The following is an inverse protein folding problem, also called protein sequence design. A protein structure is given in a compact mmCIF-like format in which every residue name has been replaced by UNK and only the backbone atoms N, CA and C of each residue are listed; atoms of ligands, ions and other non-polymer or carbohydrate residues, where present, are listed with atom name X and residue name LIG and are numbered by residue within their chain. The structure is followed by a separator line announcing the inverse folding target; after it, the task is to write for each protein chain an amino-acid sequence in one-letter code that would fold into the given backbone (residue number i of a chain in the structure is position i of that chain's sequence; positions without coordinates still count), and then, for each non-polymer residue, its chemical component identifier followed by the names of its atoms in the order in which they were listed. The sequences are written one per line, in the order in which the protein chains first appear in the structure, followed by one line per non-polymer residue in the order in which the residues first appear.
data_IF_495086769039
#
_entry.id   IF_495086769039
#
_cell.length_a   1.000
_cell.length_b   1.000
_cell.length_c   1.000
_cell.angle_alpha   90.00
_cell.angle_beta   90.00
_cell.angle_gamma   90.00
#
_symmetry.space_group_name_H-M   'P 1'
#
loop_
_entity.id
_entity.type
_entity.pdbx_description
1 polymer ?
#
# COMPACT_ATOMS: atom_id res chain seq x y z
N UNK A 1 15.50 -3.85 65.46
CA UNK A 1 14.30 -3.30 64.95
C UNK A 1 14.50 -2.81 63.44
N UNK A 2 14.04 -3.92 62.64
CA UNK A 2 14.05 -4.08 60.96
C UNK A 2 14.67 -2.96 59.99
N UNK A 3 15.42 -3.47 59.51
CA UNK A 3 16.40 -3.16 58.15
C UNK A 3 15.77 -1.70 57.16
N UNK A 4 16.33 -1.13 56.77
CA UNK A 4 15.76 -0.15 55.47
C UNK A 4 14.81 -0.85 54.57
N UNK A 5 13.86 -0.44 54.09
CA UNK A 5 13.76 -0.85 53.00
C UNK A 5 14.21 -0.99 51.50
N UNK A 6 14.27 -1.95 50.95
CA UNK A 6 14.97 -1.99 49.66
C UNK A 6 14.02 -0.88 48.77
N UNK A 7 14.24 0.20 47.87
CA UNK A 7 14.33 0.81 46.84
C UNK A 7 14.16 -0.56 46.16
N UNK A 8 12.94 -1.45 45.82
CA UNK A 8 13.03 -2.29 44.77
C UNK A 8 12.59 -1.39 43.07
N UNK A 9 13.94 -0.68 42.42
CA UNK A 9 13.73 -0.15 41.07
C UNK A 9 12.90 -1.37 40.44
N UNK A 10 11.50 -1.43 40.45
CA UNK A 10 10.74 -1.81 39.64
C UNK A 10 10.72 -1.05 38.14
N UNK A 11 11.53 -1.56 37.20
CA UNK A 11 11.06 -1.38 36.16
C UNK A 11 10.21 -2.23 35.48
N UNK A 12 8.95 -1.78 35.60
CA UNK A 12 7.76 -2.68 34.84
C UNK A 12 8.26 -2.30 33.10
N UNK A 13 8.81 -3.06 32.58
CA UNK A 13 9.16 -3.14 31.30
C UNK A 13 7.29 -3.32 30.55
N UNK A 14 7.30 -2.03 29.79
CA UNK A 14 6.37 -1.99 28.85
C UNK A 14 6.05 -3.10 27.86
N UNK A 15 4.49 -3.66 28.04
CA UNK A 15 4.47 -4.86 27.31
C UNK A 15 4.73 -4.41 26.01
N UNK A 16 5.77 -4.75 25.41
CA UNK A 16 6.18 -5.19 23.78
C UNK A 16 4.90 -5.05 23.18
N UNK A 17 4.35 -4.89 21.83
CA UNK A 17 3.78 -4.59 21.14
C UNK A 17 4.21 -5.48 20.22
N UNK A 18 3.03 -6.54 19.57
CA UNK A 18 3.39 -7.82 19.22
C UNK A 18 2.12 -8.08 18.34
N UNK A 19 1.33 -7.24 18.09
CA UNK A 19 0.27 -7.10 17.20
C UNK A 19 0.26 -6.61 15.83
N UNK A 20 -0.13 -6.89 14.40
CA UNK A 20 0.38 -6.04 12.97
C UNK A 20 -1.03 -5.00 13.34
N UNK A 21 -0.76 -3.84 12.62
CA UNK A 21 -2.07 -3.19 12.08
C UNK A 21 -3.01 -3.93 11.45
N UNK A 22 -3.92 -3.54 11.34
CA UNK A 22 -5.28 -3.91 10.84
C UNK A 22 -5.77 -3.00 9.76
N UNK A 23 -5.33 -3.47 8.39
CA UNK A 23 -5.12 -2.23 7.21
C UNK A 23 -6.99 -3.02 6.59
N UNK A 24 -6.96 -1.86 6.40
CA UNK A 24 -9.01 -1.90 6.35
C UNK A 24 -8.96 -0.64 4.63
N UNK A 25 -10.20 -0.65 4.07
CA UNK A 25 -10.63 0.27 3.45
C UNK A 25 -10.17 0.25 2.27
N UNK A 26 -9.10 -0.62 1.61
CA UNK A 26 -8.29 -0.01 0.56
C UNK A 26 -9.10 0.03 -0.83
N UNK A 27 -8.85 1.03 -1.35
CA UNK A 27 -9.36 1.93 -2.47
C UNK A 27 -8.42 2.12 -3.42
N UNK A 28 -8.12 1.81 -4.68
CA UNK A 28 -7.53 1.41 -5.68
C UNK A 28 -8.49 2.32 -6.64
N UNK A 29 -7.50 3.41 -7.02
CA UNK A 29 -7.78 4.04 -8.01
C UNK A 29 -7.93 3.94 -9.66
N UNK A 30 -8.34 4.14 -10.17
CA UNK A 30 -8.40 3.87 -11.76
C UNK A 30 -6.65 4.47 -12.21
N UNK A 31 -5.92 3.38 -12.95
CA UNK A 31 -4.39 3.51 -13.01
C UNK A 31 -4.45 4.35 -14.65
N UNK A 32 -3.39 5.45 -14.62
CA UNK A 32 -2.73 6.02 -15.64
C UNK A 32 -1.89 5.47 -16.30
N UNK A 33 -1.54 5.95 -17.60
CA UNK A 33 -0.44 5.08 -18.29
C UNK A 33 0.63 5.02 -17.19
N UNK A 34 1.31 5.10 -15.90
CA UNK A 34 2.52 5.14 -15.55
C UNK A 34 2.53 4.60 -14.55
N UNK A 35 1.06 4.95 -13.57
CA UNK A 35 1.34 5.30 -12.18
C UNK A 35 -0.44 4.17 -11.97
N UNK A 36 -0.13 3.73 -10.12
CA UNK A 36 -1.50 3.57 -9.50
C UNK A 36 -1.43 3.74 -8.67
N UNK A 37 -2.80 4.87 -7.86
CA UNK A 37 -2.50 5.46 -6.38
C UNK A 37 -3.46 4.44 -5.44
N UNK A 38 -2.96 4.00 -4.46
CA UNK A 38 -4.04 3.20 -3.59
C UNK A 38 -4.08 3.91 -1.99
N UNK A 39 -4.85 4.40 -1.64
CA UNK A 39 -5.70 4.61 -0.85
C UNK A 39 -5.65 3.48 0.86
N UNK A 40 -5.26 3.56 1.44
CA UNK A 40 -6.46 2.46 2.72
C UNK A 40 -6.11 2.97 4.11
N UNK A 41 -6.50 2.69 5.23
CA UNK A 41 -6.56 3.25 6.32
C UNK A 41 -6.13 1.83 7.53
N UNK A 42 -5.73 2.24 8.75
CA UNK A 42 -4.93 0.92 9.86
C UNK A 42 -5.24 1.76 10.75
N UNK A 43 -6.01 0.79 11.59
CA UNK A 43 -5.90 0.98 13.13
C UNK A 43 -5.31 1.30 14.20
N UNK A 44 -4.07 1.64 13.99
CA UNK A 44 -2.85 2.08 14.64
C UNK A 44 -1.77 2.72 13.43
N UNK A 45 -0.45 3.24 14.31
CA UNK A 45 0.35 4.49 13.12
C UNK A 45 0.71 2.91 12.54
N UNK A 46 1.30 3.13 11.10
CA UNK A 46 1.84 1.85 10.39
C UNK A 46 2.58 3.01 9.87
N UNK A 47 3.79 2.27 8.68
CA UNK A 47 4.76 2.99 7.22
C UNK A 47 3.34 2.45 6.13
N UNK A 48 3.38 2.48 5.70
CA UNK A 48 3.11 2.97 3.74
C UNK A 48 3.26 2.33 3.00
N UNK A 49 3.08 1.24 2.73
CA UNK A 49 3.77 0.71 1.42
C UNK A 49 2.74 -0.27 0.45
N UNK A 50 3.24 -0.25 -1.01
CA UNK A 50 2.88 -0.96 -1.87
C UNK A 50 3.75 -2.03 -2.31
N UNK A 51 3.16 -3.14 -2.23
CA UNK A 51 4.04 -4.18 -3.07
C UNK A 51 3.49 -4.37 -4.68
N UNK A 52 4.27 -4.24 -5.11
CA UNK A 52 3.66 -4.68 -6.95
C UNK A 52 4.71 -5.66 -7.85
N UNK A 53 4.17 -6.52 -8.50
CA UNK A 53 4.79 -7.81 -9.13
C UNK A 53 4.00 -7.19 -10.83
N UNK A 54 4.69 -8.48 -12.14
CA UNK A 54 4.44 -8.21 -13.17
C UNK A 54 4.10 -9.66 -13.39
N UNK A 55 4.46 -10.70 -12.54
CA UNK A 55 4.51 -12.20 -12.57
C UNK A 55 4.00 -12.58 -11.55
N UNK A 56 3.26 -12.24 -10.08
CA UNK A 56 2.66 -12.15 -8.73
C UNK A 56 3.54 -13.28 -8.12
N UNK A 57 5.01 -12.90 -8.08
CA UNK A 57 6.17 -13.88 -7.21
C UNK A 57 6.87 -12.85 -6.85
N UNK A 58 7.42 -12.12 -7.92
CA UNK A 58 8.35 -11.32 -7.36
C UNK A 58 7.83 -9.81 -7.30
N UNK A 59 7.89 -9.37 -5.96
CA UNK A 59 7.34 -7.75 -5.34
C UNK A 59 8.78 -6.86 -5.49
N UNK A 60 8.00 -5.74 -5.96
CA UNK A 60 9.06 -4.65 -5.39
C UNK A 60 8.32 -3.66 -4.72
N UNK A 61 8.88 -2.89 -3.73
CA UNK A 61 7.71 -1.82 -2.63
C UNK A 61 8.53 -0.65 -3.18
N UNK A 62 7.21 0.46 -3.47
CA UNK A 62 7.22 1.82 -3.11
C UNK A 62 6.21 2.28 -2.04
N UNK A 63 6.86 3.28 -0.98
CA UNK A 63 6.10 3.79 -0.27
C UNK A 63 6.62 4.70 0.60
N UNK A 64 6.24 4.71 2.41
CA UNK A 64 7.24 5.99 2.95
C UNK A 64 6.97 4.91 4.08
N UNK A 65 8.47 5.39 5.25
CA UNK A 65 8.14 4.23 6.46
C UNK A 65 7.35 5.74 7.67
N UNK A 66 7.03 6.31 7.13
CA UNK A 66 5.88 7.89 7.71
C UNK A 66 5.03 6.98 8.59
N UNK A 67 5.13 6.90 9.92
CA UNK A 67 4.02 6.40 11.04
C UNK A 67 2.69 7.01 10.50
N UNK A 68 1.65 6.40 9.98
CA UNK A 68 0.16 7.04 10.19
C UNK A 68 -0.79 5.98 9.80
N UNK A 69 -2.10 6.57 10.20
CA UNK A 69 -3.57 5.81 10.22
C UNK A 69 -4.20 5.94 8.90
N UNK A 70 -3.73 7.15 7.90
CA UNK A 70 -4.59 7.63 6.60
C UNK A 70 -3.41 7.10 5.99
N UNK A 71 -2.94 6.25 4.56
CA UNK A 71 -2.69 6.05 4.10
C UNK A 71 -2.99 6.57 2.22
N UNK A 72 -1.66 6.57 1.70
CA UNK A 72 -2.05 7.28 0.10
C UNK A 72 -0.44 6.84 -0.86
N UNK A 73 -0.52 6.28 -1.73
CA UNK A 73 0.49 5.46 -2.25
C UNK A 73 0.30 5.32 -3.43
N UNK A 74 1.00 6.77 -4.07
CA UNK A 74 0.90 6.55 -5.89
C UNK A 74 2.89 5.50 -6.12
N UNK A 75 2.47 4.22 -6.84
CA UNK A 75 3.33 4.04 -7.48
C UNK A 75 3.31 4.09 -8.86
N UNK A 76 5.10 4.77 -8.77
CA UNK A 76 4.95 5.33 -10.14
C UNK A 76 6.32 4.38 -11.12
N UNK A 77 6.74 4.92 -12.56
CA UNK A 77 7.15 3.96 -13.28
C UNK A 77 6.61 2.97 -13.92
N UNK A 78 5.32 2.85 -13.94
CA UNK A 78 4.79 1.51 -14.56
C UNK A 78 5.05 1.01 -15.86
N UNK A 79 4.90 0.48 -16.40
CA UNK A 79 4.84 0.15 -18.56
C UNK A 79 3.58 0.30 -18.71
N UNK A 80 3.34 1.32 -19.82
CA UNK A 80 1.98 1.08 -20.26
C UNK A 80 1.32 -0.24 -20.83
N UNK A 81 0.27 -0.25 -20.82
CA UNK A 81 -0.68 -1.29 -21.14
C UNK A 81 -0.22 -2.69 -20.49
N UNK A 82 0.23 -2.63 -18.94
CA UNK A 82 0.58 -4.07 -18.75
C UNK A 82 -0.27 -4.06 -17.50
N UNK A 83 -0.12 -5.44 -16.98
CA UNK A 83 -0.90 -6.05 -15.84
C UNK A 83 -0.27 -5.94 -14.80
N UNK A 84 -0.39 -5.23 -13.43
CA UNK A 84 0.13 -5.54 -12.60
C UNK A 84 -0.33 -5.97 -11.10
N UNK A 85 0.06 -6.94 -10.59
CA UNK A 85 -0.51 -7.49 -9.21
C UNK A 85 0.27 -6.50 -8.17
N UNK A 86 -1.02 -6.56 -7.02
CA UNK A 86 -0.76 -5.38 -5.78
C UNK A 86 -0.85 -6.27 -4.65
N UNK A 87 0.10 -6.06 -3.50
CA UNK A 87 -0.52 -6.08 -2.18
C UNK A 87 -0.26 -5.10 -1.12
N UNK A 88 -0.85 -4.36 -0.40
CA UNK A 88 -0.42 -3.62 0.82
C UNK A 88 0.12 -3.85 1.47
N UNK A 89 1.09 -3.36 2.30
CA UNK A 89 1.71 -3.48 3.33
C UNK A 89 2.01 -2.41 4.11
N UNK A 90 1.45 -2.68 5.11
CA UNK A 90 2.01 -1.39 6.90
C UNK A 90 2.63 -2.14 8.02
N UNK A 91 3.70 -1.81 8.72
CA UNK A 91 4.25 -2.03 9.78
C UNK A 91 4.23 -0.98 10.75
N UNK A 92 3.78 -1.71 11.74
CA UNK A 92 4.07 -0.67 13.20
C UNK A 92 5.42 -0.06 13.47
N UNK A 93 5.52 0.44 14.44
CA UNK A 93 6.59 1.26 15.06
C UNK A 93 7.66 -0.34 15.87
N UNK A 94 6.88 -1.24 16.11
CA UNK A 94 7.79 -2.55 16.75
C UNK A 94 8.21 -3.47 16.01
N UNK A 95 7.88 -3.33 14.64
CA UNK A 95 8.08 -3.87 13.33
C UNK A 95 7.01 -5.10 12.87
N UNK A 96 6.08 -5.16 13.38
CA UNK A 96 4.94 -6.19 13.42
C UNK A 96 3.96 -5.77 11.84
N UNK A 97 4.33 -6.68 10.72
CA UNK A 97 3.60 -6.73 10.21
C UNK A 97 2.90 -6.83 9.44
N UNK A 98 1.81 -6.25 8.49
CA UNK A 98 0.79 -6.81 8.05
C UNK A 98 1.15 -6.61 7.05
N UNK A 99 0.00 -7.51 6.02
CA UNK A 99 -0.29 -7.67 4.50
C UNK A 99 -1.72 -7.66 3.91
N UNK A 100 -2.04 -7.17 3.56
CA UNK A 100 -3.39 -7.16 2.42
C UNK A 100 -3.10 -7.48 1.26
N UNK A 101 -3.56 -8.84 0.76
CA UNK A 101 -3.05 -9.66 -0.41
C UNK A 101 -4.47 -10.08 -1.10
N UNK A 102 -5.66 -9.37 -1.00
CA UNK A 102 -6.93 -9.63 -1.23
C UNK A 102 -7.17 -10.70 -1.38
N UNK A 103 -7.08 -11.79 -0.03
CA UNK A 103 -7.54 -12.99 0.36
C UNK A 103 -6.69 -14.38 -0.41
N UNK A 104 -5.71 -13.60 -0.89
CA UNK A 104 -4.57 -14.18 -1.62
C UNK A 104 -4.50 -14.52 -3.23
N UNK A 105 -5.72 -13.48 -3.13
CA UNK A 105 -5.88 -13.36 -4.95
C UNK A 105 -5.30 -11.92 -5.97
N UNK A 106 -4.60 -11.04 -4.87
CA UNK A 106 -3.52 -10.18 -5.18
C UNK A 106 -4.50 -9.07 -5.47
N UNK A 107 -4.55 -7.72 -5.67
CA UNK A 107 -4.95 -6.86 -6.49
C UNK A 107 -4.69 -6.85 -7.81
N UNK A 108 -5.45 -6.79 -9.16
CA UNK A 108 -5.04 -6.63 -10.18
C UNK A 108 -5.03 -5.09 -11.44
N UNK A 109 -4.00 -4.71 -11.48
CA UNK A 109 -4.59 -3.23 -12.04
C UNK A 109 -3.83 -3.40 -13.67
N UNK A 110 -4.54 -2.60 -14.45
CA UNK A 110 -4.04 -2.62 -16.13
C UNK A 110 -3.76 -1.07 -15.81
N UNK A 111 -2.53 -0.93 -16.27
CA UNK A 111 -2.28 0.80 -16.36
C UNK A 111 -2.73 0.96 -18.17
N UNK A 112 -3.15 2.34 -18.13
CA UNK A 112 -3.33 2.68 -19.36
C UNK A 112 -2.90 2.43 -20.72
N UNK A 113 -3.36 2.49 -22.04
CA UNK A 113 -2.40 2.52 -23.05
C UNK A 113 -1.76 4.02 -23.42
N UNK A 114 -0.59 3.94 -23.72
CA UNK A 114 0.08 5.01 -23.91
C UNK A 114 -0.76 5.34 -25.46
N UNK A 115 -1.60 6.27 -25.96
CA UNK A 115 -2.27 6.96 -26.51
C UNK A 115 -1.44 8.05 -27.22
N UNK A 116 -0.51 7.66 -28.54
CA UNK A 116 0.50 8.48 -29.51
C UNK A 116 -1.01 9.38 -29.77
N UNK A 117 -0.17 10.94 -30.40
CA UNK A 117 -1.10 11.87 -30.69
C UNK A 117 -1.97 11.60 -31.85
N UNK A 118 -1.46 11.48 -32.67
CA UNK A 118 -2.37 10.32 -33.77
C UNK A 118 -3.92 9.34 -33.28
N UNK A 119 -3.64 8.67 -32.70
CA UNK A 119 -4.92 7.59 -31.64
C UNK A 119 -6.05 8.44 -30.55
N UNK A 120 -5.39 9.52 -30.23
CA UNK A 120 -6.27 10.20 -29.54
C UNK A 120 -7.10 10.86 -30.63
N UNK A 121 -6.54 11.47 -31.24
CA UNK A 121 -7.78 12.42 -32.78
C UNK A 121 -8.55 11.29 -33.16
N UNK A 122 -8.03 10.01 -33.26
CA UNK A 122 -9.38 8.71 -33.85
C UNK A 122 -9.68 8.86 -33.31
N UNK A 123 -9.76 8.29 -31.70
CA UNK A 123 -10.72 7.88 -30.41
C UNK A 123 -11.75 8.84 -30.45
N UNK A 124 -11.36 10.40 -30.49
CA UNK A 124 -12.21 11.42 -30.50
C UNK A 124 -13.22 11.13 -31.40
N UNK A 125 -12.70 10.58 -32.68
CA UNK A 125 -14.16 11.03 -33.94
C UNK A 125 -14.69 9.80 -33.85
N UNK A 126 -14.85 8.50 -33.44
CA UNK A 126 -15.10 7.25 -32.75
C UNK A 126 -16.17 7.15 -32.15
N UNK A 127 -16.57 7.92 -31.37
CA UNK A 127 -17.05 8.79 -30.09
C UNK A 127 -18.31 9.25 -30.65
N UNK A 128 -17.48 10.65 -31.46
CA UNK A 128 -18.86 11.43 -31.98
C UNK A 128 -20.14 10.75 -33.15
N UNK A 129 -19.38 9.64 -33.98
CA UNK A 129 -20.33 8.43 -34.93
C UNK A 129 -21.24 7.58 -34.11
N UNK A 130 -21.14 7.38 -33.39
CA UNK A 130 -21.93 6.17 -32.48
C UNK A 130 -23.29 7.18 -31.59
N UNK A 131 -23.44 8.71 -31.87
CA UNK A 131 -24.59 9.17 -31.00
C UNK A 131 -25.69 9.54 -32.18
#
# INVERSE_FOLDING_TARGET
MTVSAGNIFQTTADPLDVSAPIISSVDISSPTVTNITVNWTTDENSTSYVAYSLDGTTFVEQGSATLTKNHSVTVVGLTPNTDYELQIKSSDAMGNVATDDNAGANYTQRTQTSLLLGQRILMLILRLNMA
#
